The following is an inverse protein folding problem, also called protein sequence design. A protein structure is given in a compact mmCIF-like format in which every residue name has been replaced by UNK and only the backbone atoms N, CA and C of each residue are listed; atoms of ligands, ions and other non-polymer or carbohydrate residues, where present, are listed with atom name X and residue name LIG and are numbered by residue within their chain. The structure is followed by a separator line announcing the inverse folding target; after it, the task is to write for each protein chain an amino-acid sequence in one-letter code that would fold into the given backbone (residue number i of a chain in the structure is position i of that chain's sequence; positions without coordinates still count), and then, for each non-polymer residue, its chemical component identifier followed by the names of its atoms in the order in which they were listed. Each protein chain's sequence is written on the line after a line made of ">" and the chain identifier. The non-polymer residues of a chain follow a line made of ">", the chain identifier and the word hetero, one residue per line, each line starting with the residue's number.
data_IF_379475075811
#
_entry.id   IF_379475075811
#
_cell.length_a   1.000
_cell.length_b   1.000
_cell.length_c   1.000
_cell.angle_alpha   90.00
_cell.angle_beta   90.00
_cell.angle_gamma   90.00
#
_symmetry.space_group_name_H-M   'P 1'
#
loop_
_entity.id
_entity.type
_entity.pdbx_description
1 polymer ?
#
# COMPACT_ATOMS: atom_id res chain seq x y z
N UNK A 1 -12.11 30.71 -3.41
CA UNK A 1 -12.50 29.32 -1.86
C UNK A 1 -11.69 28.55 -2.53
N UNK A 2 -10.52 27.93 -2.04
CA UNK A 2 -9.94 26.25 -1.99
C UNK A 2 -10.55 25.17 -1.08
N UNK A 3 -11.21 24.51 -1.59
CA UNK A 3 -12.43 23.65 -1.16
C UNK A 3 -10.81 22.84 -0.50
N UNK A 4 -10.94 22.81 0.81
CA UNK A 4 -10.63 21.64 1.62
C UNK A 4 -10.47 20.33 0.81
N UNK A 5 -9.67 19.19 0.46
CA UNK A 5 -10.14 17.80 -0.19
C UNK A 5 -9.83 16.77 0.97
N UNK A 6 -9.40 17.25 1.83
CA UNK A 6 -9.66 16.12 3.24
C UNK A 6 -10.99 15.72 3.94
N UNK A 7 -10.90 14.47 4.47
CA UNK A 7 -11.91 14.17 4.73
C UNK A 7 -11.78 14.23 6.65
N UNK A 8 -10.73 15.09 6.77
CA UNK A 8 -10.54 15.27 7.96
C UNK A 8 -11.06 16.55 8.47
N UNK A 9 -12.12 16.56 9.73
CA UNK A 9 -12.75 17.90 9.55
C UNK A 9 -11.64 18.97 10.77
N UNK A 10 -11.90 20.31 9.93
CA UNK A 10 -10.96 20.97 10.29
C UNK A 10 -11.47 21.37 12.03
N UNK A 11 -10.51 21.51 12.79
CA UNK A 11 -10.01 21.37 14.01
C UNK A 11 -9.86 20.34 15.29
N UNK A 12 -9.81 19.14 14.12
CA UNK A 12 -9.19 17.96 14.73
C UNK A 12 -8.16 17.11 14.75
N UNK A 13 -7.31 16.70 16.11
CA UNK A 13 -5.85 15.79 15.40
C UNK A 13 -6.13 14.80 14.49
N UNK A 14 -5.83 15.44 13.61
CA UNK A 14 -5.82 13.89 12.42
C UNK A 14 -5.31 12.51 12.61
N UNK A 15 -4.09 12.89 13.52
CA UNK A 15 -2.66 11.51 13.92
C UNK A 15 -3.84 11.01 15.34
N UNK A 16 -4.31 11.34 16.03
CA UNK A 16 -4.95 11.17 16.87
C UNK A 16 -6.49 10.14 16.73
N UNK A 17 -6.98 10.93 15.43
CA UNK A 17 -8.28 10.17 15.16
C UNK A 17 -7.90 9.26 14.53
N UNK A 18 -6.77 9.13 13.40
CA UNK A 18 -6.35 8.23 12.70
C UNK A 18 -5.70 6.81 13.43
N UNK A 19 -5.06 7.05 14.90
CA UNK A 19 -4.59 5.76 15.62
C UNK A 19 -5.49 4.97 16.56
N UNK A 20 -7.00 6.12 16.96
CA UNK A 20 -7.97 5.35 17.36
C UNK A 20 -8.59 4.48 16.30
N UNK A 21 -8.96 4.84 15.15
CA UNK A 21 -9.36 4.09 14.39
C UNK A 21 -8.64 2.85 13.32
N UNK A 22 -7.45 3.08 13.74
CA UNK A 22 -6.99 1.84 13.86
C UNK A 22 -6.24 0.55 14.93
N UNK A 23 -6.58 1.10 16.37
CA UNK A 23 -6.86 0.63 17.49
C UNK A 23 -8.27 -0.06 17.43
N UNK A 24 -9.69 0.78 16.84
CA UNK A 24 -10.50 0.10 17.21
C UNK A 24 -10.95 -0.94 15.61
N UNK A 25 -9.99 -0.57 15.02
CA UNK A 25 -10.53 -1.93 13.62
C UNK A 25 -9.33 -3.36 14.02
N UNK A 26 -8.50 -2.87 14.97
CA UNK A 26 -7.12 -3.94 15.11
C UNK A 26 -7.28 -4.12 16.42
N UNK A 27 -8.25 -5.14 16.97
CA UNK A 27 -8.21 -5.63 18.83
C UNK A 27 -6.76 -6.05 19.26
N UNK A 28 -6.08 -6.38 17.97
CA UNK A 28 -4.55 -6.60 18.57
C UNK A 28 -3.50 -5.07 19.27
N UNK A 29 -4.10 -4.33 18.56
CA UNK A 29 -3.22 -3.16 19.23
C UNK A 29 -3.86 -1.83 19.92
N UNK A 30 -3.45 -0.94 20.57
CA UNK A 30 -3.44 -0.47 21.55
C UNK A 30 -2.44 1.30 21.61
N UNK A 31 -2.86 1.72 22.33
CA UNK A 31 -2.13 2.97 22.26
C UNK A 31 -1.98 3.74 23.79
N UNK A 32 -0.52 3.77 23.87
CA UNK A 32 0.04 4.23 25.37
C UNK A 32 -0.95 5.09 26.09
N UNK A 33 -1.51 5.18 27.14
CA UNK A 33 -1.66 5.98 28.51
C UNK A 33 -0.80 7.35 28.54
N UNK A 34 -1.60 8.39 28.58
CA UNK A 34 -0.95 9.94 28.71
C UNK A 34 0.14 10.08 27.06
N UNK A 35 0.30 8.77 26.64
CA UNK A 35 0.99 8.73 25.24
C UNK A 35 -0.27 8.50 23.96
N UNK A 36 -0.92 8.86 23.42
CA UNK A 36 -1.87 8.66 22.66
C UNK A 36 -1.17 8.22 21.03
N UNK A 37 0.30 8.55 20.93
CA UNK A 37 0.89 8.96 19.72
C UNK A 37 1.82 7.50 19.82
N UNK A 38 1.98 6.52 21.14
CA UNK A 38 2.73 5.76 20.83
C UNK A 38 1.65 4.17 21.08
N UNK A 39 2.00 3.56 19.80
CA UNK A 39 1.07 2.23 19.25
C UNK A 39 1.99 1.17 19.95
N UNK A 40 1.24 -0.11 20.15
CA UNK A 40 1.94 -1.37 20.93
C UNK A 40 0.81 -2.37 20.64
N UNK A 41 1.10 -3.40 20.90
CA UNK A 41 0.12 -4.20 20.62
C UNK A 41 -0.28 -5.02 22.13
N UNK A 42 -1.47 -5.38 22.01
CA UNK A 42 -2.58 -5.60 23.43
C UNK A 42 -1.74 -6.32 24.14
N UNK A 43 -1.15 -7.60 23.85
CA UNK A 43 -0.58 -8.62 24.52
C UNK A 43 1.10 -7.94 25.27
N UNK A 44 1.73 -6.84 24.57
CA UNK A 44 2.71 -6.31 25.32
C UNK A 44 3.08 -4.89 26.10
N UNK A 45 2.76 -5.35 27.28
CA UNK A 45 2.96 -4.59 28.36
C UNK A 45 4.21 -5.17 28.97
N UNK A 46 4.94 -4.38 29.70
CA UNK A 46 6.37 -4.57 30.72
C UNK A 46 6.02 -5.57 31.59
N UNK A 47 6.68 -6.48 32.16
CA UNK A 47 6.72 -7.30 33.31
C UNK A 47 6.23 -6.42 34.51
N UNK A 48 6.42 -5.60 34.93
CA UNK A 48 6.01 -4.99 36.10
C UNK A 48 4.32 -3.82 36.22
N UNK A 49 4.04 -4.23 34.95
CA UNK A 49 2.67 -3.37 34.44
C UNK A 49 1.66 -4.94 34.13
N UNK A 50 2.17 -5.80 33.21
CA UNK A 50 1.48 -7.18 33.18
C UNK A 50 2.17 -8.29 33.14
N UNK A 51 1.21 -9.65 33.21
CA UNK A 51 1.48 -10.54 33.20
C UNK A 51 2.33 -11.56 32.55
N UNK A 52 2.13 -11.06 31.28
CA UNK A 52 3.15 -11.45 30.05
C UNK A 52 4.34 -10.97 29.92
N UNK A 53 5.38 -12.16 30.28
CA UNK A 53 7.03 -11.51 30.21
C UNK A 53 7.20 -11.39 28.53
N UNK A 54 7.33 -10.07 27.76
CA UNK A 54 8.31 -10.43 26.77
C UNK A 54 9.64 -10.15 27.13
N UNK A 55 10.05 -11.76 26.10
CA UNK A 55 11.40 -12.09 26.22
C UNK A 55 12.40 -11.91 25.18
N UNK A 56 11.98 -11.55 24.19
CA UNK A 56 12.41 -11.13 23.08
C UNK A 56 12.87 -9.61 23.15
N UNK A 57 13.91 -9.32 21.55
CA UNK A 57 14.27 -7.73 21.59
C UNK A 57 12.72 -7.22 20.90
N UNK A 58 12.71 -5.95 21.49
CA UNK A 58 11.79 -4.71 21.32
C UNK A 58 12.25 -4.29 19.83
N UNK A 59 11.50 -4.10 18.89
CA UNK A 59 11.67 -3.39 17.22
C UNK A 59 10.89 -2.30 17.46
N UNK A 60 11.59 -1.21 17.40
CA UNK A 60 10.90 0.14 17.44
C UNK A 60 10.88 0.94 16.74
N UNK A 61 10.09 1.85 16.19
CA UNK A 61 10.15 2.61 14.81
C UNK A 61 9.25 3.32 14.97
N UNK A 62 9.17 4.76 14.33
CA UNK A 62 8.07 5.79 14.42
C UNK A 62 8.78 6.67 13.13
N UNK A 63 8.22 8.22 13.35
CA UNK A 63 8.63 9.40 12.48
C UNK A 63 7.27 10.33 12.44
N UNK A 64 7.36 11.45 11.71
CA UNK A 64 6.12 11.61 11.08
C UNK A 64 5.05 10.54 10.67
N UNK A 65 3.65 11.39 10.70
CA UNK A 65 3.08 11.20 10.48
C UNK A 65 2.47 11.08 8.82
N UNK A 66 1.28 10.96 8.56
CA UNK A 66 0.86 10.75 6.85
C UNK A 66 1.81 10.37 5.74
N UNK A 67 2.48 9.11 6.54
CA UNK A 67 2.78 7.96 5.59
C UNK A 67 2.32 6.64 6.03
N UNK A 68 1.06 6.67 6.44
CA UNK A 68 0.09 5.16 6.32
C UNK A 68 0.06 4.53 5.36
N UNK A 69 0.07 3.06 5.63
CA UNK A 69 0.09 2.51 7.02
C UNK A 69 1.41 2.69 7.50
N UNK A 70 2.88 2.79 7.29
CA UNK A 70 3.59 3.49 7.77
C UNK A 70 3.69 4.56 9.29
N UNK A 71 4.40 3.98 10.35
CA UNK A 71 4.48 2.69 10.80
C UNK A 71 3.65 1.76 11.33
N UNK A 72 2.78 2.24 11.82
CA UNK A 72 1.93 1.25 13.08
C UNK A 72 0.98 0.61 12.36
N UNK A 73 0.86 0.52 10.72
CA UNK A 73 -0.54 -0.54 10.25
C UNK A 73 1.43 -1.46 10.34
N UNK A 74 2.22 -1.94 10.96
CA UNK A 74 3.20 -3.02 10.98
C UNK A 74 3.78 -3.28 12.50
N UNK A 75 3.00 -2.95 12.92
CA UNK A 75 3.07 -3.38 14.28
C UNK A 75 2.29 -4.59 14.86
N UNK A 76 2.99 -5.47 15.11
CA UNK A 76 2.74 -7.20 15.22
C UNK A 76 3.52 -7.78 15.52
N UNK A 77 3.51 -8.95 16.09
CA UNK A 77 4.78 -10.11 16.45
C UNK A 77 5.45 -10.52 14.93
N UNK A 78 6.50 -10.55 14.90
CA UNK A 78 7.49 -10.75 13.39
C UNK A 78 7.51 -9.32 12.59
N UNK A 79 7.07 -8.39 13.11
CA UNK A 79 7.73 -7.19 12.63
C UNK A 79 7.95 -6.09 14.10
N UNK A 80 6.90 -4.62 13.88
CA UNK A 80 7.52 -4.18 15.00
C UNK A 80 6.70 -4.05 16.41
N UNK A 81 7.69 -4.29 17.42
CA UNK A 81 6.81 -3.74 18.69
C UNK A 81 6.05 -2.95 19.46
N UNK A 82 6.66 -1.66 18.39
CA UNK A 82 5.96 -0.32 18.94
C UNK A 82 6.43 0.40 17.95
N UNK A 83 5.21 1.58 17.75
CA UNK A 83 5.63 2.31 16.34
C UNK A 83 4.64 3.77 17.30
N UNK A 84 5.79 4.82 17.24
CA UNK A 84 5.78 6.31 17.68
C UNK A 84 5.11 7.19 16.40
N UNK A 85 3.84 8.11 16.72
CA UNK A 85 3.92 8.35 15.33
C UNK A 85 4.23 10.09 16.05
N UNK A 86 4.76 10.74 15.15
CA UNK A 86 4.88 12.22 15.32
C UNK A 86 3.48 13.12 14.97
N UNK A 87 3.66 14.09 14.70
CA UNK A 87 2.38 15.30 13.64
C UNK A 87 2.92 14.83 12.11
N UNK A 88 2.18 15.52 11.35
CA UNK A 88 2.27 15.09 9.99
C UNK A 88 3.37 15.65 9.28
N UNK A 89 4.78 14.98 9.21
CA UNK A 89 5.29 14.77 8.38
C UNK A 89 6.70 15.28 9.53
N UNK A 90 6.37 15.52 10.76
CA UNK A 90 7.35 15.84 12.03
C UNK A 90 7.43 14.64 12.86
N UNK A 91 9.18 14.48 13.44
CA UNK A 91 9.61 13.48 13.65
C UNK A 91 8.79 13.64 15.32
N UNK A 92 8.12 12.22 16.34
CA UNK A 92 7.73 12.66 17.17
C UNK A 92 8.67 13.16 18.55
N UNK A 93 8.11 13.92 19.41
CA UNK A 93 8.70 14.61 20.71
C UNK A 93 9.63 12.95 21.24
N UNK A 94 10.65 13.42 21.78
CA UNK A 94 11.94 12.69 22.69
C UNK A 94 10.88 12.12 23.74
N UNK A 95 10.11 12.28 24.39
CA UNK A 95 9.32 11.84 25.44
C UNK A 95 8.56 11.12 25.20
N UNK A 96 7.83 10.72 23.97
CA UNK A 96 7.12 9.98 23.12
C UNK A 96 7.80 8.55 23.08
N UNK A 97 8.83 9.09 22.34
CA UNK A 97 9.80 8.03 22.09
C UNK A 97 9.97 7.35 23.41
N UNK A 98 10.62 8.08 24.31
CA UNK A 98 11.41 7.34 25.44
C UNK A 98 9.97 6.82 26.21
N UNK A 99 8.87 7.40 26.17
CA UNK A 99 7.92 6.47 26.89
C UNK A 99 7.50 5.16 25.95
N UNK A 100 7.46 4.97 24.73
CA UNK A 100 7.55 3.82 24.22
C UNK A 100 8.95 2.85 24.47
N UNK A 101 9.80 3.13 24.44
CA UNK A 101 11.19 2.38 24.85
C UNK A 101 10.81 1.86 26.31
N UNK A 102 10.32 2.55 27.09
CA UNK A 102 10.08 2.15 28.55
C UNK A 102 8.85 1.44 28.46
N UNK A 103 7.86 1.40 27.48
CA UNK A 103 6.58 0.77 27.66
C UNK A 103 7.08 -0.76 27.19
N UNK A 104 7.62 -0.74 26.25
CA UNK A 104 7.91 -2.53 25.18
C UNK A 104 9.36 -3.20 25.57
N UNK A 105 10.74 -2.29 26.11
CA UNK A 105 11.63 -2.76 26.33
C UNK A 105 11.76 -3.64 27.33
N UNK A 106 12.40 -4.71 27.50
CA UNK A 106 12.52 -5.86 28.63
C UNK A 106 13.91 -5.77 28.98
N UNK A 107 14.27 -7.52 29.42
CA UNK A 107 15.82 -7.45 29.67
C UNK A 107 16.52 -8.09 28.15
N UNK A 108 15.96 -7.81 27.30
CA UNK A 108 16.69 -8.62 25.94
C UNK A 108 16.98 -7.03 25.26
N UNK A 109 16.36 -5.77 25.77
CA UNK A 109 16.68 -4.16 25.16
C UNK A 109 15.71 -4.39 23.75
N UNK A 110 16.50 -3.08 23.40
CA UNK A 110 15.57 -2.65 21.91
C UNK A 110 16.22 -2.24 20.95
N UNK A 111 15.86 -2.41 19.60
CA UNK A 111 16.43 -1.63 18.56
C UNK A 111 15.25 -0.75 18.31
N UNK A 112 15.98 0.37 17.75
CA UNK A 112 15.27 1.55 17.23
C UNK A 112 15.55 1.70 15.86
N UNK A 113 14.75 1.37 14.66
CA UNK A 113 14.71 1.25 13.47
C UNK A 113 14.45 3.04 12.70
N UNK A 114 15.50 3.86 12.71
CA UNK A 114 15.20 5.42 12.11
C UNK A 114 15.28 5.84 11.01
N UNK A 115 14.43 6.72 9.86
CA UNK A 115 14.70 6.44 8.85
C UNK A 115 15.55 7.69 8.79
N UNK A 116 16.20 8.00 7.69
CA UNK A 116 17.90 9.26 7.96
C UNK A 116 17.42 10.40 7.11
N UNK A 117 16.33 10.96 8.82
CA UNK A 117 15.69 12.34 8.76
C UNK A 117 16.39 12.94 9.51
N UNK A 118 16.74 14.06 9.57
CA UNK A 118 17.35 15.04 10.54
C UNK A 118 16.40 15.03 12.04
N UNK A 119 15.49 15.31 12.05
CA UNK A 119 14.69 15.30 13.21
C UNK A 119 14.40 13.71 13.64
N UNK A 120 14.35 12.85 13.03
CA UNK A 120 14.25 12.08 13.38
C UNK A 120 15.19 10.89 13.96
N UNK A 121 16.29 11.53 13.58
CA UNK A 121 18.10 11.11 13.64
C UNK A 121 18.23 11.83 15.68
N UNK A 122 18.16 13.15 15.44
CA UNK A 122 18.42 13.67 16.63
C UNK A 122 17.48 13.32 17.83
N UNK A 123 15.46 13.34 17.97
CA UNK A 123 14.90 13.06 18.58
C UNK A 123 15.05 11.71 18.87
N UNK A 124 15.45 10.30 18.00
CA UNK A 124 14.98 9.00 18.43
C UNK A 124 16.57 9.23 18.93
N UNK A 125 18.05 9.62 18.73
CA UNK A 125 19.23 9.65 19.27
C UNK A 125 19.19 10.33 20.61
N UNK A 126 17.92 11.42 20.98
CA UNK A 126 18.44 11.95 22.69
C UNK A 126 17.25 10.85 23.13
N UNK A 127 16.61 10.47 22.65
CA UNK A 127 15.30 9.17 23.69
C UNK A 127 16.48 7.70 24.10
N UNK A 128 17.42 7.55 22.70
CA UNK A 128 18.04 6.44 22.83
C UNK A 128 19.39 6.60 24.34
N UNK A 129 20.05 8.01 24.01
CA UNK A 129 20.50 8.17 25.30
C UNK A 129 20.42 8.14 26.81
N UNK A 130 18.73 8.91 27.02
CA UNK A 130 18.28 9.37 27.94
C UNK A 130 17.82 7.54 28.76
N UNK A 131 17.31 6.85 27.76
CA UNK A 131 16.67 5.53 27.86
C UNK A 131 18.28 4.59 28.36
N UNK A 132 19.37 4.54 27.72
CA UNK A 132 20.81 3.92 28.34
C UNK A 132 20.92 4.18 29.73
N UNK A 133 20.73 5.97 30.07
CA UNK A 133 21.58 6.46 31.32
C UNK A 133 19.89 5.69 32.65
N UNK A 134 19.19 5.36 32.01
CA UNK A 134 17.93 4.42 33.06
C UNK A 134 17.89 2.96 32.79
N UNK A 135 19.13 2.89 32.11
CA UNK A 135 19.33 1.30 31.86
C UNK A 135 18.97 0.01 31.35
N UNK A 136 18.46 0.51 30.13
CA UNK A 136 17.97 0.13 28.91
C UNK A 136 18.93 -0.17 28.05
N UNK A 137 18.80 -1.40 27.53
CA UNK A 137 20.08 -1.75 26.47
C UNK A 137 19.08 -1.31 25.05
N UNK A 138 20.04 -0.45 24.41
CA UNK A 138 19.50 0.17 23.12
C UNK A 138 20.23 0.31 22.09
N UNK A 139 19.62 -0.16 20.62
CA UNK A 139 20.58 0.03 19.82
C UNK A 139 19.89 1.02 18.57
N UNK A 140 20.72 1.36 17.78
CA UNK A 140 19.85 2.31 16.75
C UNK A 140 20.49 1.91 15.24
N UNK A 141 19.50 2.03 14.12
CA UNK A 141 19.91 1.23 12.93
C UNK A 141 19.03 2.68 11.89
N UNK A 142 19.96 3.76 11.36
CA UNK A 142 19.84 4.17 10.30
C UNK A 142 19.27 3.79 9.09
N UNK A 143 18.29 3.85 8.59
CA UNK A 143 17.93 3.75 7.11
C UNK A 143 17.72 4.56 6.09
N UNK A 144 18.64 4.97 5.54
CA UNK A 144 19.08 5.47 4.37
C UNK A 144 18.76 4.87 2.68
N UNK A 145 18.09 4.45 2.27
CA UNK A 145 17.79 3.49 0.96
C UNK A 145 17.51 4.53 -0.31
N UNK A 146 16.86 5.65 -0.26
CA UNK A 146 17.03 6.87 -1.23
C UNK A 146 18.30 7.12 -2.00
N UNK A 147 18.28 6.44 -3.19
CA UNK A 147 19.25 6.48 -4.52
C UNK A 147 18.49 7.82 -4.99
N UNK A 148 18.05 8.48 -4.99
CA UNK A 148 18.11 9.83 -6.01
C UNK A 148 18.89 11.02 -5.37
N UNK A 149 19.28 11.04 -4.87
CA UNK A 149 20.53 12.24 -4.31
C UNK A 149 21.89 11.79 -4.47
N UNK A 150 22.44 12.37 -5.99
CA UNK A 150 23.81 12.36 -5.75
C UNK A 150 24.77 12.57 -4.84
N UNK A 151 26.04 12.04 -5.13
CA UNK A 151 26.76 12.78 -4.07
C UNK A 151 27.72 14.45 -4.87
N UNK A 152 27.94 14.98 -3.84
CA UNK A 152 27.82 14.96 -2.44
C UNK A 152 26.63 15.26 -1.81
N UNK A 153 25.97 14.03 -1.34
CA UNK A 153 24.78 14.16 -0.39
C UNK A 153 25.25 15.17 0.98
N UNK A 154 23.88 15.71 0.73
CA UNK A 154 24.11 17.18 1.96
C UNK A 154 24.69 16.26 3.36
N UNK A 155 24.12 16.73 4.79
CA UNK A 155 24.56 16.61 5.66
C UNK A 155 24.25 15.47 6.68
N UNK A 156 22.45 15.32 6.39
CA UNK A 156 21.86 13.82 6.74
C UNK A 156 22.47 12.43 6.06
N UNK A 157 22.68 12.73 4.24
CA UNK A 157 22.79 11.58 3.76
C UNK A 157 21.81 11.34 2.85
N UNK A 158 21.19 10.03 2.20
CA UNK A 158 20.39 9.87 1.54
C UNK A 158 18.85 9.31 2.88
N UNK A 159 18.08 10.05 2.22
CA UNK A 159 16.74 9.82 2.41
C UNK A 159 16.05 8.48 2.88
N UNK A 160 15.17 7.95 4.12
CA UNK A 160 14.61 6.97 4.62
C UNK A 160 12.98 6.82 3.62
N UNK A 161 12.97 5.62 3.04
CA UNK A 161 11.51 5.56 1.88
C UNK A 161 10.87 4.23 2.46
N UNK A 162 10.15 4.07 1.24
CA UNK A 162 9.48 2.70 1.49
C UNK A 162 10.55 1.02 1.78
N UNK A 163 11.70 1.57 1.25
CA UNK A 163 12.43 0.24 1.69
C UNK A 163 12.73 -0.35 3.33
N UNK A 164 12.23 0.88 4.44
CA UNK A 164 12.37 0.91 5.81
C UNK A 164 11.50 -0.24 6.20
N UNK A 165 10.43 -0.62 5.44
CA UNK A 165 9.47 -2.09 5.43
C UNK A 165 10.06 -2.94 5.81
N UNK A 166 11.21 -3.11 4.90
CA UNK A 166 11.86 -4.66 4.68
C UNK A 166 12.57 -5.21 5.80
N UNK A 167 13.10 -3.69 6.14
CA UNK A 167 13.96 -3.56 7.28
C UNK A 167 13.11 -3.89 8.77
N UNK A 168 11.67 -3.21 8.69
CA UNK A 168 10.88 -3.39 9.98
C UNK A 168 10.83 -5.09 9.92
N UNK A 169 10.57 -5.66 8.51
CA UNK A 169 10.15 -7.18 8.66
C UNK A 169 11.28 -7.97 8.78
N UNK A 170 12.61 -7.93 8.51
CA UNK A 170 13.98 -8.48 8.63
C UNK A 170 14.01 -8.10 10.27
N UNK A 171 14.34 -7.12 11.08
CA UNK A 171 14.31 -6.84 12.08
C UNK A 171 13.60 -7.56 13.20
N UNK A 172 12.29 -7.76 12.72
CA UNK A 172 10.71 -8.17 13.72
C UNK A 172 10.89 -9.72 13.26
N UNK A 173 11.42 -10.05 12.35
CA UNK A 173 11.43 -11.44 12.49
C UNK A 173 12.74 -12.12 12.95
N UNK A 174 14.00 -11.47 12.75
CA UNK A 174 15.31 -12.10 13.25
C UNK A 174 14.99 -11.96 15.36
N UNK A 175 14.17 -10.93 15.83
CA UNK A 175 13.76 -10.63 16.92
C UNK A 175 12.76 -11.70 17.07
N UNK A 176 11.68 -11.65 16.53
CA UNK A 176 10.67 -13.28 16.59
C UNK A 176 11.27 -14.36 16.73
N UNK A 177 12.41 -14.92 15.89
CA UNK A 177 13.44 -16.16 16.44
C UNK A 177 14.23 -16.02 17.13
N UNK A 178 14.00 -15.20 18.64
CA UNK A 178 14.79 -14.92 19.82
C UNK A 178 16.44 -14.65 19.41
N UNK A 179 16.86 -13.65 18.58
CA UNK A 179 17.80 -13.40 18.38
C UNK A 179 18.46 -12.31 19.49
N UNK A 180 19.62 -12.59 19.64
CA UNK A 180 20.08 -11.15 20.81
C UNK A 180 20.22 -9.80 20.03
N UNK A 181 20.21 -8.90 20.92
CA UNK A 181 19.90 -7.27 20.38
C UNK A 181 21.03 -7.19 19.16
N UNK A 182 22.06 -7.68 19.62
CA UNK A 182 23.40 -7.45 18.87
C UNK A 182 23.57 -8.18 17.42
N UNK A 183 22.53 -9.25 17.46
CA UNK A 183 22.28 -10.22 16.14
C UNK A 183 21.22 -9.46 15.71
N UNK A 184 20.21 -8.34 16.35
CA UNK A 184 18.94 -8.24 15.34
C UNK A 184 19.03 -6.80 14.80
N UNK A 185 20.42 -6.48 15.45
CA UNK A 185 20.97 -4.59 15.03
C UNK A 185 21.61 -5.10 13.69
N UNK A 186 22.77 -5.97 13.68
CA UNK A 186 23.51 -6.44 12.50
C UNK A 186 22.55 -6.96 11.59
N UNK A 187 21.58 -7.96 11.84
CA UNK A 187 20.54 -8.09 10.25
C UNK A 187 19.46 -6.83 9.85
N UNK A 188 19.52 -6.10 10.90
CA UNK A 188 18.43 -4.88 10.31
C UNK A 188 19.36 -3.84 9.67
N UNK A 189 20.65 -3.39 10.21
CA UNK A 189 21.98 -2.83 9.10
C UNK A 189 22.15 -3.46 7.72
N UNK A 190 22.33 -4.96 8.07
CA UNK A 190 22.80 -5.78 6.64
C UNK A 190 21.25 -5.33 5.69
N UNK A 191 20.11 -5.57 6.04
CA UNK A 191 18.75 -5.33 5.45
C UNK A 191 19.03 -3.68 5.16
N UNK A 192 19.34 -2.37 5.80
CA UNK A 192 19.48 -1.38 5.11
C UNK A 192 20.31 -0.56 4.20
N UNK A 193 21.58 -1.63 4.44
CA UNK A 193 23.02 -1.75 3.00
C UNK A 193 22.15 -2.75 2.43
N UNK A 194 21.06 -3.04 2.19
CA UNK A 194 20.97 -4.44 0.76
C UNK A 194 19.68 -3.67 0.14
N UNK A 195 18.96 -2.78 0.32
CA UNK A 195 18.52 -2.27 0.15
C UNK A 195 18.20 -0.96 -0.89
N UNK A 196 17.44 -0.25 -2.22
CA UNK A 196 17.67 0.95 -2.60
C UNK A 196 16.21 1.22 -3.19
N UNK A 197 16.00 2.40 -2.98
CA UNK A 197 14.65 3.03 -3.26
C UNK A 197 14.94 3.95 -4.34
N UNK A 198 13.67 4.31 -5.26
CA UNK A 198 13.70 5.38 -6.01
C UNK A 198 11.87 5.72 -5.99
N UNK A 199 11.80 7.48 -5.75
CA UNK A 199 10.05 7.44 -6.67
C UNK A 199 10.06 8.16 -7.33
N UNK A 200 8.86 8.36 -7.86
CA UNK A 200 8.26 9.16 -9.21
C UNK A 200 7.03 9.89 -8.51
N UNK A 201 6.83 11.10 -9.06
CA UNK A 201 5.35 11.44 -8.59
C UNK A 201 4.95 12.62 -10.11
N UNK A 202 3.56 12.61 -10.17
CA UNK A 202 2.74 13.64 -10.64
C UNK A 202 2.55 14.87 -9.95
N UNK A 203 2.05 14.61 -8.98
CA UNK A 203 1.51 15.89 -7.94
C UNK A 203 2.57 15.68 -6.55
N UNK A 204 2.14 16.96 -5.97
CA UNK A 204 2.77 16.89 -4.58
C UNK A 204 1.76 16.58 -3.78
N UNK A 205 2.06 16.10 -2.54
CA UNK A 205 0.58 15.88 -1.49
C UNK A 205 0.59 17.19 -0.95
N UNK A 206 -0.95 17.27 -1.02
CA UNK A 206 -1.74 18.49 -0.01
C UNK A 206 -1.50 18.26 1.76
N UNK A 207 -1.16 19.21 2.26
CA UNK A 207 -1.42 18.91 3.68
C UNK A 207 -2.45 19.73 4.57
N UNK A 208 -3.11 19.31 5.43
CA UNK A 208 -4.37 19.91 6.37
C UNK A 208 -4.19 21.19 6.12
N UNK A 209 -5.48 21.59 5.93
CA UNK A 209 -5.23 23.66 5.88
C UNK A 209 -3.99 24.40 5.39
N UNK A 210 -3.38 23.99 4.42
CA UNK A 210 -2.81 24.42 3.38
C UNK A 210 -3.24 25.08 2.17
N UNK A 211 -3.08 25.84 1.41
CA UNK A 211 -3.09 26.05 -0.15
C UNK A 211 -2.35 25.21 -1.27
N UNK A 212 -2.90 24.02 -1.64
CA UNK A 212 -2.58 23.39 -2.58
C UNK A 212 -1.63 24.57 -3.52
N UNK A 213 -0.20 24.55 -3.51
CA UNK A 213 0.42 24.60 -4.42
C UNK A 213 0.78 23.46 -5.24
N UNK A 214 0.31 23.74 -6.56
CA UNK A 214 0.56 23.51 -7.80
C UNK A 214 2.27 22.80 -8.09
N UNK A 215 2.68 22.08 -7.53
CA UNK A 215 4.10 22.16 -7.75
C UNK A 215 5.39 21.49 -8.89
N UNK A 216 4.39 20.58 -9.20
CA UNK A 216 4.41 19.65 -10.16
C UNK A 216 3.46 20.02 -11.13
N UNK A 217 4.21 20.82 -12.39
CA UNK A 217 2.97 21.67 -13.54
C UNK A 217 2.02 20.17 -14.19
N UNK A 218 1.41 21.03 -14.67
CA UNK A 218 0.86 19.95 -15.55
C UNK A 218 1.29 19.26 -16.90
N UNK A 219 1.10 18.06 -17.18
CA UNK A 219 2.18 17.10 -18.48
C UNK A 219 3.75 17.30 -17.63
N UNK A 220 4.34 17.13 -16.46
CA UNK A 220 5.60 17.02 -15.91
C UNK A 220 5.19 15.65 -14.98
N UNK A 221 6.35 15.51 -14.09
CA UNK A 221 6.67 14.84 -13.34
C UNK A 221 7.65 14.77 -12.50
N UNK A 222 7.72 14.14 -11.32
CA UNK A 222 9.27 14.45 -10.64
C UNK A 222 9.65 13.46 -9.87
N UNK A 223 11.27 13.24 -10.57
CA UNK A 223 11.76 11.83 -9.89
C UNK A 223 12.46 12.00 -9.15
N UNK A 224 12.34 11.43 -8.12
CA UNK A 224 13.36 11.15 -6.65
C UNK A 224 12.58 12.34 -5.99
N UNK A 225 11.05 12.51 -5.38
CA UNK A 225 10.62 13.35 -4.94
C UNK A 225 10.87 12.37 -3.14
N UNK A 226 10.76 13.43 -2.45
CA UNK A 226 10.46 12.72 -0.91
C UNK A 226 9.67 12.51 -0.49
N UNK A 227 9.62 11.76 0.76
CA UNK A 227 7.92 11.23 1.55
C UNK A 227 7.48 12.50 2.01
N UNK A 228 8.03 13.47 2.57
CA UNK A 228 7.51 14.51 2.98
C UNK A 228 7.13 16.13 2.06
N UNK A 229 7.18 15.53 0.72
CA UNK A 229 7.49 16.29 -0.20
C UNK A 229 9.01 17.07 -0.89
N UNK A 230 9.96 16.46 -0.29
CA UNK A 230 11.69 17.23 -0.66
C UNK A 230 11.53 17.13 -1.78
N UNK A 231 12.31 17.88 -2.59
CA UNK A 231 12.26 17.97 -4.20
C UNK A 231 13.07 16.70 -4.58
N UNK A 232 12.74 16.55 -5.96
CA UNK A 232 13.40 15.90 -6.99
C UNK A 232 14.01 16.51 -7.86
N UNK A 233 13.95 15.56 -9.56
CA UNK A 233 14.22 15.93 -10.28
C UNK A 233 12.93 16.12 -11.23
N UNK A 234 12.57 17.52 -11.68
CA UNK A 234 11.14 17.65 -12.63
C UNK A 234 11.70 17.35 -14.03
N UNK A 235 11.06 16.59 -14.48
CA UNK A 235 10.99 16.16 -16.09
C UNK A 235 9.45 16.33 -16.71
N UNK A 236 9.38 16.32 -18.33
CA UNK A 236 8.03 15.59 -18.63
C UNK A 236 7.59 14.43 -18.95
N UNK A 237 6.34 14.69 -18.54
CA UNK A 237 5.76 12.77 -17.74
C UNK A 237 6.06 12.34 -19.20
N UNK A 238 6.42 10.82 -19.10
CA UNK A 238 6.82 9.74 -19.89
C UNK A 238 5.68 9.06 -19.73
N UNK A 239 5.74 7.81 -20.61
CA UNK A 239 4.78 6.71 -20.87
C UNK A 239 5.58 5.66 -19.21
N UNK A 240 4.83 5.00 -18.71
CA UNK A 240 5.45 4.51 -17.18
C UNK A 240 6.38 3.27 -17.16
N UNK A 241 6.31 2.81 -19.09
CA UNK A 241 7.86 2.20 -19.10
C UNK A 241 8.76 2.62 -19.34
N UNK A 242 8.91 3.75 -19.58
CA UNK A 242 10.04 4.55 -19.83
C UNK A 242 10.72 5.31 -18.20
N UNK A 243 10.00 5.83 -17.82
CA UNK A 243 10.01 5.76 -15.95
C UNK A 243 10.10 4.71 -15.47
N UNK A 244 9.36 3.50 -15.41
CA UNK A 244 10.26 2.46 -14.86
C UNK A 244 11.91 2.20 -15.16
N UNK A 245 12.14 2.13 -16.70
CA UNK A 245 13.32 1.93 -16.74
C UNK A 245 14.11 2.84 -16.35
N UNK A 246 13.75 3.97 -16.20
CA UNK A 246 14.53 5.37 -15.45
C UNK A 246 15.25 4.89 -14.12
N UNK A 247 14.19 4.78 -13.36
CA UNK A 247 13.91 4.28 -12.21
C UNK A 247 15.15 2.94 -11.81
N UNK A 248 14.77 2.22 -13.05
CA UNK A 248 15.73 0.79 -12.69
C UNK A 248 16.98 1.14 -12.97
N UNK A 249 17.54 2.06 -13.55
CA UNK A 249 18.53 1.95 -14.27
C UNK A 249 19.44 3.52 -12.94
N UNK A 250 18.88 3.90 -12.33
CA UNK A 250 19.30 4.73 -11.10
C UNK A 250 19.41 3.90 -10.51
N UNK A 251 18.46 3.09 -10.09
CA UNK A 251 18.72 1.83 -8.77
C UNK A 251 20.39 1.57 -8.95
N UNK A 252 20.13 0.58 -10.09
CA UNK A 252 21.08 -0.65 -10.25
C UNK A 252 22.01 0.32 -10.87
N UNK A 253 22.79 1.48 -10.76
CA UNK A 253 23.84 2.03 -11.20
C UNK A 253 25.08 1.97 -10.05
N UNK A 254 26.18 2.03 -10.67
CA UNK A 254 27.23 1.79 -9.64
C UNK A 254 27.30 3.03 -9.01
N UNK A 255 26.85 4.09 -9.05
CA UNK A 255 27.44 5.13 -8.40
C UNK A 255 26.55 5.35 -7.23
N UNK A 256 25.74 4.27 -6.86
CA UNK A 256 25.41 4.30 -5.25
C UNK A 256 26.45 3.62 -4.36
N UNK A 257 26.63 3.69 -3.62
CA UNK A 257 27.93 3.20 -2.68
C UNK A 257 27.20 1.84 -2.14
N UNK A 258 26.25 1.36 -2.15
CA UNK A 258 26.24 0.04 -1.39
C UNK A 258 26.53 -1.32 -2.40
N UNK A 259 25.97 -2.31 -1.56
CA UNK A 259 26.49 -3.63 -2.00
C UNK A 259 25.52 -3.54 -3.24
N UNK A 260 26.50 -4.19 -4.71
CA UNK A 260 25.69 -3.45 -5.85
C UNK A 260 24.98 -5.07 -5.99
N UNK A 261 23.52 -4.78 -7.00
CA UNK A 261 22.64 -5.67 -7.71
C UNK A 261 23.36 -5.40 -9.37
N UNK A 262 23.84 -6.83 -9.35
CA UNK A 262 24.25 -7.29 -10.76
C UNK A 262 23.49 -8.53 -11.30
N UNK A 263 23.50 -8.72 -12.89
CA UNK A 263 23.54 -9.85 -13.17
C UNK A 263 23.65 -11.04 -13.08
N UNK A 264 22.56 -11.87 -12.53
CA UNK A 264 22.59 -13.46 -11.67
C UNK A 264 22.14 -12.44 -10.43
N UNK A 265 22.19 -11.63 -9.75
CA UNK A 265 21.87 -11.14 -8.33
C UNK A 265 20.28 -11.92 -8.57
N UNK A 266 19.56 -11.90 -7.10
CA UNK A 266 18.29 -12.52 -6.97
C UNK A 266 18.14 -11.28 -5.78
N UNK A 267 16.78 -10.73 -5.91
CA UNK A 267 16.19 -9.61 -5.52
C UNK A 267 14.63 -10.00 -4.87
N UNK A 268 14.32 -9.25 -4.12
CA UNK A 268 13.06 -8.83 -3.55
C UNK A 268 12.23 -7.46 -4.38
N UNK A 269 11.07 -7.05 -5.26
CA UNK A 269 10.48 -6.12 -5.28
C UNK A 269 9.58 -5.30 -5.00
N UNK A 270 9.42 -4.61 -4.44
CA UNK A 270 8.78 -3.71 -4.11
C UNK A 270 8.03 -2.36 -4.68
N UNK A 271 6.67 -2.28 -5.48
CA UNK A 271 6.08 -1.13 -5.80
C UNK A 271 5.18 -0.65 -5.02
N UNK A 272 5.69 0.38 -4.53
CA UNK A 272 5.12 1.11 -2.90
C UNK A 272 4.21 2.91 -3.99
N UNK A 273 2.58 2.71 -3.68
CA UNK A 273 2.36 3.64 -3.91
C UNK A 273 2.40 5.24 -3.00
N UNK A 274 2.20 6.27 -3.37
CA UNK A 274 2.68 7.62 -2.20
C UNK A 274 1.14 8.02 -1.84
N UNK A 275 0.33 7.18 -2.19
CA UNK A 275 -1.36 7.22 -1.49
C UNK A 275 -2.38 7.61 -2.68
N UNK A 276 -2.25 8.72 -3.76
CA UNK A 276 -3.33 9.31 -4.94
C UNK A 276 -3.20 7.83 -6.27
N UNK A 277 -2.33 7.19 -6.22
CA UNK A 277 -2.13 6.27 -7.69
C UNK A 277 -2.51 4.80 -7.22
N UNK A 278 -3.78 4.32 -8.21
CA UNK A 278 -4.55 3.39 -8.07
C UNK A 278 -3.64 2.53 -8.33
N UNK A 279 -4.22 1.08 -7.83
CA UNK A 279 -4.04 -0.30 -8.26
C UNK A 279 -3.50 -0.71 -9.38
N UNK A 280 -4.21 -0.35 -10.10
CA UNK A 280 -4.50 -0.59 -11.55
C UNK A 280 -2.50 0.11 -12.12
N UNK A 281 -3.01 1.40 -11.92
CA UNK A 281 -1.56 1.99 -12.35
C UNK A 281 -0.35 1.28 -11.44
N UNK A 282 -0.36 0.63 -10.39
CA UNK A 282 0.70 0.13 -9.81
C UNK A 282 0.79 -1.21 -9.96
N UNK A 283 -0.17 -1.94 -10.25
CA UNK A 283 -0.09 -2.97 -10.94
C UNK A 283 0.59 -3.33 -12.80
N UNK A 284 0.55 -1.73 -13.37
CA UNK A 284 1.20 -1.72 -14.59
C UNK A 284 2.81 -1.56 -14.26
N UNK A 285 3.27 -0.57 -13.97
CA UNK A 285 4.40 -0.36 -12.85
C UNK A 285 5.08 -1.67 -12.57
N UNK A 286 4.25 -2.58 -11.47
CA UNK A 286 4.91 -3.66 -11.13
C UNK A 286 5.13 -4.38 -12.36
N UNK A 287 4.62 -5.09 -13.72
CA UNK A 287 4.28 -5.59 -14.71
C UNK A 287 6.00 -4.96 -15.55
N UNK A 288 5.86 -3.87 -15.53
CA UNK A 288 7.44 -3.29 -16.01
C UNK A 288 8.77 -3.45 -15.42
N UNK A 289 8.61 -3.60 -13.99
CA UNK A 289 9.36 -3.42 -13.20
C UNK A 289 9.83 -4.94 -13.26
N UNK A 290 9.03 -5.95 -13.44
CA UNK A 290 9.66 -7.23 -13.31
C UNK A 290 10.44 -7.27 -14.30
N UNK A 291 9.24 -7.36 -15.72
CA UNK A 291 9.60 -7.45 -17.10
C UNK A 291 11.80 -6.48 -17.11
N UNK A 292 12.05 -5.52 -16.66
CA UNK A 292 12.95 -4.77 -17.19
C UNK A 292 14.16 -5.72 -16.10
N UNK A 293 13.58 -5.79 -15.07
CA UNK A 293 14.64 -6.88 -13.87
C UNK A 293 15.25 -8.17 -14.73
N UNK A 294 14.32 -8.89 -15.27
CA UNK A 294 14.57 -10.25 -15.66
C UNK A 294 14.80 -9.84 -16.68
N UNK A 295 14.58 -9.35 -17.78
CA UNK A 295 15.10 -9.74 -19.61
C UNK A 295 16.17 -8.45 -19.31
N UNK A 296 16.15 -7.18 -19.31
CA UNK A 296 17.21 -6.14 -19.43
C UNK A 296 18.21 -6.44 -18.88
N UNK A 297 18.28 -6.50 -17.13
CA UNK A 297 19.32 -6.64 -16.29
C UNK A 297 19.66 -8.16 -15.72
N UNK A 298 19.35 -9.02 -16.35
CA UNK A 298 19.39 -10.85 -15.89
C UNK A 298 19.25 -10.91 -14.14
N UNK A 299 18.48 -10.11 -13.53
CA UNK A 299 18.26 -9.81 -12.28
C UNK A 299 17.12 -10.66 -11.78
N UNK A 300 17.39 -12.14 -11.00
CA UNK A 300 16.04 -12.78 -10.42
C UNK A 300 15.34 -11.95 -9.48
N UNK A 301 14.03 -12.03 -9.72
CA UNK A 301 13.05 -11.69 -8.80
C UNK A 301 12.14 -12.37 -8.03
N UNK A 302 12.33 -12.75 -6.74
CA UNK A 302 12.09 -13.79 -5.88
C UNK A 302 10.57 -13.69 -5.51
N UNK A 303 10.39 -12.30 -5.03
CA UNK A 303 9.39 -12.11 -4.40
C UNK A 303 8.76 -10.68 -5.30
N UNK A 304 7.45 -10.13 -5.02
CA UNK A 304 6.85 -8.76 -5.59
C UNK A 304 6.10 -8.44 -4.63
N UNK A 305 5.95 -7.27 -3.95
CA UNK A 305 5.24 -6.57 -3.58
C UNK A 305 4.63 -5.74 -3.99
N UNK A 306 3.11 -5.65 -4.05
CA UNK A 306 2.73 -4.40 -4.99
C UNK A 306 1.65 -3.60 -4.23
N UNK A 307 1.23 -2.13 -3.74
CA UNK A 307 0.59 -1.67 -2.65
C UNK A 307 0.43 -0.52 -2.32
N UNK A 308 0.19 0.14 -1.32
CA UNK A 308 0.95 1.19 -0.55
C UNK A 308 1.35 0.68 0.75
N UNK A 309 2.31 1.19 0.96
CA UNK A 309 3.29 0.59 2.09
C UNK A 309 3.76 1.77 2.94
N UNK A 310 4.05 3.00 2.48
CA UNK A 310 4.85 3.85 3.20
C UNK A 310 4.42 4.81 1.77
N UNK A 311 3.53 6.04 2.25
CA UNK A 311 2.73 6.54 1.15
C UNK A 311 3.21 8.65 1.83
N UNK A 312 2.35 9.37 1.09
CA UNK A 312 2.94 10.55 1.23
C UNK A 312 1.43 11.67 1.39
N UNK A 313 0.68 11.19 2.17
CA UNK A 313 -0.70 11.79 2.44
C UNK A 313 -1.21 11.35 0.60
N UNK A 314 -1.80 12.31 0.18
CA UNK A 314 -2.57 11.82 -1.53
C UNK A 314 -1.75 11.79 -2.31
N UNK A 315 -0.64 12.25 -2.27
CA UNK A 315 0.75 12.19 -3.43
C UNK A 315 0.59 11.29 -4.71
N UNK A 316 -0.02 11.56 -5.90
CA UNK A 316 0.13 11.02 -6.92
C UNK A 316 1.20 10.25 -7.20
N UNK A 317 1.90 9.49 -7.04
CA UNK A 317 3.23 8.66 -7.38
C UNK A 317 3.51 7.30 -7.22
N UNK A 318 4.67 7.00 -7.37
CA UNK A 318 5.07 5.36 -6.69
C UNK A 318 6.26 5.46 -6.78
N UNK A 319 6.80 4.25 -5.86
CA UNK A 319 8.34 4.24 -5.39
C UNK A 319 8.66 2.86 -5.61
N UNK A 320 9.79 2.76 -6.13
CA UNK A 320 10.12 1.20 -6.53
C UNK A 320 11.56 1.07 -5.28
N UNK A 321 11.13 -0.56 -4.55
CA UNK A 321 11.96 -0.20 -3.95
C UNK A 321 12.50 -1.81 -4.10
N UNK A 322 13.82 -2.07 -4.17
CA UNK A 322 14.86 -3.37 -4.63
C UNK A 322 15.69 -3.54 -3.48
N UNK A 323 15.26 -4.96 -3.11
CA UNK A 323 16.33 -5.64 -1.34
C UNK A 323 17.41 -6.77 -2.52
N UNK A 324 18.41 -6.64 -2.30
CA UNK A 324 19.08 -7.46 -2.87
C UNK A 324 19.11 -8.63 -1.67
N UNK A 325 18.58 -10.13 -2.02
CA UNK A 325 18.18 -10.84 -1.47
C UNK A 325 19.23 -12.40 -1.32
N UNK A 326 19.19 -13.01 -0.27
CA UNK A 326 19.68 -14.60 -0.10
C UNK A 326 19.05 -15.17 0.98
N UNK A 327 19.20 -16.80 0.67
CA UNK A 327 17.82 -17.35 1.44
C UNK A 327 17.84 -17.28 2.55
N UNK A 328 19.17 -16.33 3.61
CA UNK A 328 18.19 -16.07 4.95
C UNK A 328 17.41 -14.78 5.21
N UNK A 329 17.25 -13.20 4.09
CA UNK A 329 16.48 -12.77 4.11
C UNK A 329 15.21 -13.09 3.64
N UNK A 330 15.00 -13.95 2.55
CA UNK A 330 14.05 -14.33 2.37
C UNK A 330 13.69 -15.31 3.13
N UNK A 331 13.83 -16.15 3.97
CA UNK A 331 13.36 -16.58 5.06
C UNK A 331 12.49 -15.78 6.00
N UNK A 332 13.51 -14.67 6.43
CA UNK A 332 12.62 -13.24 7.15
C UNK A 332 11.63 -12.60 6.77
N UNK A 333 11.60 -12.68 5.37
CA UNK A 333 10.61 -12.10 4.88
C UNK A 333 9.30 -12.77 4.54
N UNK A 334 9.19 -14.16 4.61
CA UNK A 334 8.48 -15.01 4.37
C UNK A 334 7.96 -15.51 6.15
N UNK A 335 8.58 -15.06 7.42
CA UNK A 335 8.49 -15.85 8.88
C UNK A 335 7.16 -14.69 8.97
N UNK A 336 6.21 -15.58 9.52
CA UNK A 336 5.10 -14.89 9.78
C UNK A 336 4.89 -13.84 10.79
N UNK A 337 3.79 -13.06 10.74
CA UNK A 337 3.44 -11.49 11.35
C UNK A 337 2.31 -11.70 11.76
N UNK A 338 1.58 -11.09 12.84
CA UNK A 338 0.59 -10.40 12.33
C UNK A 338 0.19 -9.21 12.67
N UNK A 339 1.43 -8.64 11.75
CA UNK A 339 0.60 -6.82 11.46
C UNK A 339 -0.11 -6.37 10.40
N UNK A 340 -1.36 -5.75 10.65
CA UNK A 340 -1.95 -6.00 9.95
C UNK A 340 -1.95 -5.14 8.44
N UNK A 341 -0.44 -4.60 7.83
CA UNK A 341 -0.40 -4.14 6.77
C UNK A 341 0.92 -4.88 6.59
N UNK A 342 1.54 -5.94 7.05
CA UNK A 342 1.92 -6.98 6.45
C UNK A 342 1.66 -7.82 5.10
N UNK A 343 1.72 -7.00 3.76
CA UNK A 343 1.11 -8.00 2.75
C UNK A 343 1.75 -9.62 2.38
N UNK A 344 0.63 -10.26 2.51
CA UNK A 344 0.99 -12.19 2.29
C UNK A 344 1.92 -12.46 1.18
N UNK A 345 3.18 -12.64 1.18
CA UNK A 345 4.06 -12.77 0.02
C UNK A 345 3.22 -13.59 -1.36
N UNK A 346 3.53 -13.07 -2.33
CA UNK A 346 3.06 -13.75 -3.70
C UNK A 346 4.00 -14.78 -3.45
N UNK A 347 4.23 -15.58 -3.53
CA UNK A 347 5.05 -17.33 -3.26
C UNK A 347 4.74 -17.89 -4.81
N UNK A 348 5.74 -18.33 -5.17
CA UNK A 348 5.20 -19.57 -6.50
C UNK A 348 6.18 -19.50 -7.46
N UNK A 349 6.59 -20.30 -8.15
CA UNK A 349 6.75 -20.67 -9.61
C UNK A 349 5.92 -20.40 -10.42
N UNK A 350 6.33 -18.59 -11.29
CA UNK A 350 5.80 -18.14 -12.36
C UNK A 350 5.49 -18.79 -13.43
N UNK A 351 4.45 -19.83 -13.57
CA UNK A 351 3.57 -20.10 -15.06
C UNK A 351 3.76 -19.41 -16.00
N UNK A 352 3.54 -20.04 -16.84
CA UNK A 352 3.25 -19.02 -18.48
C UNK A 352 2.22 -18.20 -18.00
N UNK A 353 2.39 -16.72 -18.65
CA UNK A 353 1.28 -15.99 -18.38
C UNK A 353 0.04 -16.28 -19.54
N UNK A 354 0.55 -16.77 -20.33
CA UNK A 354 -0.84 -17.43 -21.18
C UNK A 354 -0.71 -18.75 -21.08
N UNK A 355 -2.32 -19.49 -20.47
CA UNK A 355 -2.83 -20.56 -19.97
C UNK A 355 -3.54 -20.68 -21.68
N UNK A 356 -3.42 -21.61 -22.73
CA UNK A 356 -4.16 -21.97 -23.39
C UNK A 356 -5.62 -22.68 -23.17
N UNK A 357 -6.54 -21.64 -23.55
CA UNK A 357 -7.69 -21.63 -23.00
C UNK A 357 -7.46 -23.45 -24.00
N UNK A 358 -8.57 -23.78 -22.26
CA UNK A 358 -8.47 -25.57 -22.22
C UNK A 358 -9.99 -25.58 -23.55
N UNK A 359 -9.91 -25.82 -24.87
CA UNK A 359 -10.51 -26.01 -25.93
C UNK A 359 -11.20 -27.77 -25.12
N UNK A 360 -12.32 -27.16 -25.16
CA UNK A 360 -13.60 -28.78 -24.92
C UNK A 360 -13.47 -29.25 -26.28
N UNK A 361 -13.04 -30.34 -25.76
CA UNK A 361 -13.36 -31.51 -26.88
C UNK A 361 -14.72 -31.57 -26.84
N UNK A 362 -15.59 -30.49 -27.89
CA UNK A 362 -16.94 -31.00 -28.43
C UNK A 362 -16.99 -32.61 -28.63
N UNK A 363 -18.18 -33.03 -28.24
CA UNK A 363 -18.37 -34.45 -28.45
C UNK A 363 -18.64 -34.99 -29.81
N UNK A 364 -17.35 -35.12 -30.55
CA UNK A 364 -17.53 -35.09 -32.06
C UNK A 364 -17.96 -36.70 -32.55
N UNK A 365 -19.71 -36.61 -32.05
CA UNK A 365 -20.18 -37.01 -33.06
C UNK A 365 -19.92 -36.97 -34.34
N UNK A 366 -19.02 -38.05 -35.04
CA UNK A 366 -19.04 -38.91 -36.63
C UNK A 366 -20.37 -38.28 -36.92
N UNK A 367 -20.47 -38.05 -38.02
CA UNK A 367 -21.63 -38.06 -39.12
C UNK A 367 -21.31 -37.26 -40.42
N UNK A 368 -20.55 -38.07 -41.66
CA UNK A 368 -20.73 -37.12 -42.72
C UNK A 368 -21.37 -36.45 -43.29
N UNK A 369 -20.85 -35.87 -44.42
CA UNK A 369 -21.18 -34.61 -46.11
C UNK A 369 -21.54 -33.66 -45.45
N UNK A 370 -20.47 -32.76 -45.76
CA UNK A 370 -20.79 -31.50 -47.09
C UNK A 370 -21.82 -30.55 -46.06
N UNK A 371 -21.43 -29.33 -45.64
CA UNK A 371 -22.23 -27.95 -46.36
C UNK A 371 -20.89 -27.01 -44.84
N UNK A 372 -20.81 -26.03 -45.86
CA UNK A 372 -20.43 -24.78 -45.17
C UNK A 372 -20.69 -24.00 -43.47
N UNK A 373 -19.67 -24.02 -42.35
CA UNK A 373 -20.41 -23.25 -41.35
C UNK A 373 -20.64 -21.91 -41.22
N UNK A 374 -22.56 -22.69 -40.96
CA UNK A 374 -23.11 -21.80 -40.82
C UNK A 374 -23.47 -21.31 -39.15
N UNK A 375 -23.50 -20.53 -38.50
CA UNK A 375 -23.45 -19.73 -37.32
C UNK A 375 -24.34 -20.42 -36.71
N UNK A 376 -24.19 -21.59 -35.31
CA UNK A 376 -24.99 -21.98 -35.24
C UNK A 376 -25.83 -21.07 -33.37
N UNK A 377 -26.78 -20.51 -34.30
CA UNK A 377 -27.47 -19.52 -33.42
C UNK A 377 -28.17 -20.38 -32.35
N UNK A 378 -28.21 -20.72 -30.80
CA UNK A 378 -29.05 -21.66 -30.07
C UNK A 378 -29.98 -21.21 -30.38
N UNK A 379 -30.88 -21.99 -31.16
CA UNK A 379 -32.82 -21.72 -31.20
C UNK A 379 -33.29 -22.41 -29.90
N UNK A 380 -33.14 -21.74 -28.86
CA UNK A 380 -33.77 -21.84 -28.04
C UNK A 380 -35.37 -21.62 -28.60
N UNK A 381 -36.32 -22.99 -29.15
CA UNK A 381 -37.86 -22.78 -29.58
C UNK A 381 -38.45 -22.27 -28.24
N UNK A 382 -39.28 -20.85 -28.30
CA UNK A 382 -39.97 -20.05 -27.68
C UNK A 382 -41.44 -21.20 -26.90
N UNK A 383 -40.88 -21.60 -26.08
CA UNK A 383 -42.23 -22.20 -25.05
C UNK A 383 -43.07 -20.55 -24.78
N UNK A 384 -44.25 -20.78 -25.35
CA UNK A 384 -45.52 -19.57 -24.92
C UNK A 384 -45.77 -19.27 -23.78
N UNK A 385 -45.37 -18.11 -23.15
CA UNK A 385 -45.87 -18.07 -22.00
C UNK A 385 -46.97 -17.94 -21.64
N UNK A 386 -47.30 -18.01 -20.14
CA UNK A 386 -49.23 -18.23 -20.19
C UNK A 386 -49.69 -16.32 -20.18
N UNK A 387 -50.60 -16.37 -20.91
CA UNK A 387 -50.96 -15.18 -21.08
C UNK A 387 -51.88 -14.75 -19.85
N UNK A 388 -51.23 -14.40 -19.16
CA UNK A 388 -51.48 -13.17 -18.10
C UNK A 388 -50.73 -12.38 -17.35
N UNK A 389 -49.87 -11.19 -18.26
CA UNK A 389 -48.75 -10.70 -16.86
C UNK A 389 -48.94 -8.71 -17.76
N UNK A 390 -50.07 -8.69 -18.07
CA UNK A 390 -50.36 -7.05 -18.65
C UNK A 390 -50.16 -6.52 -16.79
N UNK A 391 -50.73 -6.88 -15.64
CA UNK A 391 -50.98 -6.26 -14.80
C UNK A 391 -49.48 -6.32 -14.01
N UNK A 392 -48.71 -7.16 -14.15
CA UNK A 392 -47.58 -6.75 -13.46
C UNK A 392 -46.15 -6.31 -14.15
N UNK A 393 -46.33 -5.66 -15.59
CA UNK A 393 -46.10 -4.96 -16.37
C UNK A 393 -46.56 -3.16 -15.73
N UNK A 394 -47.73 -3.16 -15.95
CA UNK A 394 -48.22 -2.20 -14.90
C UNK A 394 -48.02 -1.79 -13.93
N UNK A 395 -47.57 -2.61 -12.92
CA UNK A 395 -47.38 -2.55 -11.60
C UNK A 395 -45.89 -2.46 -10.93
N UNK A 396 -44.24 -2.85 -12.10
CA UNK A 396 -43.10 -2.71 -11.99
C UNK A 396 -43.29 -1.00 -12.74
N UNK A 397 -44.19 -0.10 -13.53
CA UNK A 397 -43.90 1.06 -14.07
C UNK A 397 -44.88 2.51 -13.11
N UNK A 398 -45.10 1.77 -11.79
CA UNK A 398 -45.79 2.91 -11.36
C UNK A 398 -45.57 3.18 -10.01
N UNK A 399 -44.72 2.71 -9.20
CA UNK A 399 -43.83 2.70 -8.11
C UNK A 399 -42.28 3.32 -8.09
N UNK A 400 -41.88 4.42 -7.38
CA UNK A 400 -40.70 4.63 -7.19
C UNK A 400 -40.24 3.01 -6.22
N UNK A 401 -38.90 2.92 -6.68
CA UNK A 401 -38.61 1.64 -5.44
C UNK A 401 -37.66 2.48 -4.48
N UNK A 402 -38.34 2.20 -3.03
CA UNK A 402 -37.76 2.76 -1.76
C UNK A 402 -37.06 1.63 -1.67
N UNK A 403 -35.80 2.22 -1.81
CA UNK A 403 -34.43 1.20 -1.15
C UNK A 403 -34.34 1.74 0.56
N UNK A 404 -34.34 0.47 1.46
CA UNK A 404 -33.90 0.70 2.75
C UNK A 404 -32.67 1.28 3.27
N UNK A 405 -32.13 2.33 2.16
CA UNK A 405 -30.70 3.19 2.54
C UNK A 405 -31.15 4.39 3.00
N UNK A 406 -32.33 4.89 3.49
CA UNK A 406 -32.70 6.44 3.88
C UNK A 406 -32.35 6.67 5.53
N UNK A 407 -31.77 5.55 6.39
CA UNK A 407 -31.52 6.32 8.11
C UNK A 407 -30.10 6.56 8.00
N UNK A 408 -29.08 6.43 6.77
CA UNK A 408 -27.85 7.24 7.08
C UNK A 408 -27.88 8.66 6.19
N UNK A 409 -28.60 8.56 4.92
CA UNK A 409 -29.07 9.46 3.99
C UNK A 409 -29.32 10.87 4.55
N UNK A 410 -29.75 11.15 5.91
CA UNK A 410 -30.55 12.45 6.21
C UNK A 410 -30.13 13.43 7.06
N UNK A 411 -28.24 13.06 7.58
CA UNK A 411 -27.72 13.46 8.69
C UNK A 411 -26.85 14.89 8.21
N UNK A 412 -26.19 14.37 6.64
CA UNK A 412 -24.79 15.39 5.87
C UNK A 412 -25.78 15.86 4.60
N UNK A 413 -26.37 15.42 4.01
CA UNK A 413 -27.29 16.22 2.59
C UNK A 413 -28.47 15.76 2.76
N UNK A 414 -28.98 17.30 2.33
CA UNK A 414 -30.33 17.81 2.10
C UNK A 414 -31.01 17.33 1.14
N UNK A 415 -31.87 16.63 1.74
CA UNK A 415 -33.31 15.98 0.61
C UNK A 415 -33.27 16.40 -0.40
N UNK A 416 -33.32 17.62 -1.09
CA UNK A 416 -33.69 18.58 -1.73
C UNK A 416 -32.37 18.19 -3.02
N UNK A 417 -31.27 17.88 -2.13
CA UNK A 417 -30.13 17.49 -3.08
C UNK A 417 -29.96 16.40 -3.28
N UNK A 418 -30.48 15.08 -2.81
CA UNK A 418 -30.80 13.66 -3.10
C UNK A 418 -31.36 13.62 -4.20
N UNK A 419 -32.53 13.81 -4.09
CA UNK A 419 -34.08 14.13 -5.25
C UNK A 419 -33.02 14.49 -6.91
N UNK A 420 -32.06 15.33 -6.62
CA UNK A 420 -31.76 15.64 -8.38
C UNK A 420 -30.42 14.80 -8.53
N UNK A 421 -30.16 13.76 -8.06
CA UNK A 421 -28.78 13.12 -8.29
C UNK A 421 -29.67 11.70 -8.90
N UNK A 422 -29.55 11.53 -10.29
CA UNK A 422 -29.87 10.53 -11.21
C UNK A 422 -29.41 9.00 -10.71
N UNK A 423 -29.88 8.30 -10.49
CA UNK A 423 -29.75 6.76 -10.57
C UNK A 423 -29.06 6.33 -11.27
N UNK A 424 -28.24 5.75 -10.81
CA UNK A 424 -27.46 4.84 -11.91
C UNK A 424 -27.69 3.73 -12.41
N UNK A 425 -28.08 3.12 -11.43
CA UNK A 425 -28.90 1.62 -11.48
C UNK A 425 -30.26 1.42 -12.25
N UNK A 426 -31.12 3.04 -11.89
CA UNK A 426 -32.24 2.92 -12.96
C UNK A 426 -31.95 3.47 -14.19
N UNK A 427 -30.84 4.14 -14.68
CA UNK A 427 -30.58 4.12 -15.79
C UNK A 427 -30.01 3.19 -16.52
N UNK A 428 -29.01 2.58 -16.33
CA UNK A 428 -28.76 1.05 -16.76
C UNK A 428 -29.64 0.26 -16.75
N UNK A 429 -30.89 -0.09 -16.28
CA UNK A 429 -31.94 -1.06 -16.48
C UNK A 429 -33.02 -0.28 -17.47
N UNK A 430 -32.96 1.30 -17.21
CA UNK A 430 -33.86 1.59 -18.23
C UNK A 430 -33.72 1.29 -19.29
N UNK A 431 -32.16 1.68 -19.92
CA UNK A 431 -31.40 1.21 -21.35
C UNK A 431 -31.60 -0.41 -21.57
N UNK A 432 -31.70 -1.13 -20.66
CA UNK A 432 -31.50 -2.47 -20.62
C UNK A 432 -32.91 -2.63 -21.37
N UNK A 433 -34.33 -2.36 -20.30
CA UNK A 433 -35.76 -2.41 -20.85
C UNK A 433 -36.04 -2.02 -22.05
N UNK A 434 -35.57 -0.91 -22.39
CA UNK A 434 -36.06 -0.29 -23.89
C UNK A 434 -35.03 -1.16 -25.04
N UNK A 435 -33.78 -1.42 -24.57
CA UNK A 435 -33.51 -3.00 -25.60
C UNK A 435 -34.06 -3.80 -25.70
N UNK A 436 -34.87 -4.51 -24.88
CA UNK A 436 -35.73 -5.63 -25.02
C UNK A 436 -36.92 -4.92 -25.55
N UNK A 437 -37.48 -4.29 -25.06
CA UNK A 437 -38.66 -3.83 -25.92
C UNK A 437 -38.55 -3.18 -27.45
N UNK A 438 -37.56 -2.59 -27.97
CA UNK A 438 -36.60 -2.54 -29.05
C UNK A 438 -36.68 -4.10 -29.94
N UNK A 439 -36.21 -4.79 -28.93
CA UNK A 439 -35.73 -6.30 -29.69
C UNK A 439 -36.74 -7.20 -29.80
N UNK A 440 -38.41 -6.98 -29.01
CA UNK A 440 -39.12 -7.89 -29.33
C UNK A 440 -40.38 -6.89 -30.46
N UNK A 441 -40.38 -5.63 -30.33
CA UNK A 441 -41.04 -4.79 -31.42
C UNK A 441 -40.44 -5.05 -32.61
N UNK A 442 -38.92 -5.57 -33.23
CA UNK A 442 -38.72 -6.15 -34.35
C UNK A 442 -38.54 -7.45 -34.39
N UNK A 443 -38.82 -8.17 -33.27
CA UNK A 443 -39.46 -9.68 -33.72
C UNK A 443 -40.67 -9.61 -33.82
N UNK A 444 -41.90 -8.87 -33.44
CA UNK A 444 -42.87 -8.88 -33.95
C UNK A 444 -43.31 -8.18 -35.25
N UNK A 445 -42.18 -7.24 -35.90
CA UNK A 445 -42.61 -6.81 -37.03
C UNK A 445 -41.88 -8.57 -38.28
N UNK A 446 -41.25 -8.51 -37.94
CA UNK A 446 -41.00 -10.16 -39.12
C UNK A 446 -42.23 -10.97 -38.72
N UNK A 447 -42.73 -11.44 -37.89
CA UNK A 447 -44.08 -12.33 -37.81
C UNK A 447 -45.34 -11.52 -38.96
N UNK A 448 -45.28 -10.55 -39.12
CA UNK A 448 -46.27 -9.83 -39.86
C UNK A 448 -45.94 -9.72 -41.60
N UNK A 449 -44.89 -10.22 -41.52
CA UNK A 449 -44.08 -10.35 -43.38
C UNK A 449 -43.69 -11.81 -43.77
N UNK A 450 -44.53 -12.78 -43.22
CA UNK A 450 -44.58 -14.12 -43.83
C UNK A 450 -45.71 -15.05 -43.83
#
# INVERSE_FOLDING_TARGET
>A
MSADFDYVLVDGDAVTEFIKGLVDTYPGLQYLDGFPDVIIPTNLYRADVSSATYDKVAVISGGGSGHEPAHAGFVGEGMLTAAICGDIFDSPPVDSILSGIRAVTGSKGCLLIVKNYTGDRLNFGCAAEQAKSEGYEVEMVIVGDDCALPPPRGIAGRRGLAGTIFVHKVSGAAAAAGLSLAEVAAEAKRASEMVWTMSVALTACSLPGQLNIERIGPGKMELGIGIRGERGAVADLQPVDIVVSHVMKQILSGKTTYVPITRGSRVVLMVNGLGGTTLKELMIAARYAVSRLQLDHGVAVERVYTGSFMTSLDMTGFSISLMKTDKKILNFLDAPTNAPYWPVGAEGNRPPVKIHIPITQSCAKKNDESSQPTLLLCTMKPQPWPLDQRPMLEYLTRRPVISTSEAWRSRVVSSDILASVADPGATAAASWYKAAALAVKTASAKHMMI
#
